data_IF_872771893683
#
_entry.id   IF_872771893683
#
_cell.length_a   1.000
_cell.length_b   1.000
_cell.length_c   1.000
_cell.angle_alpha   90.00
_cell.angle_beta   90.00
_cell.angle_gamma   90.00
#
_symmetry.space_group_name_H-M   'P 1'
#
loop_
_entity.id
_entity.type
_entity.pdbx_description
1 polymer ?
#
# COMPACT_ATOMS: atom_id res chain seq x y z
N UNK A 1 9.41 -10.56 4.05
CA UNK A 1 9.80 -9.88 2.96
C UNK A 1 9.74 -8.66 3.66
N UNK A 2 10.62 -7.18 3.29
CA UNK A 2 10.32 -6.22 4.06
C UNK A 2 9.45 -5.67 3.00
N UNK A 3 9.27 -4.02 2.86
CA UNK A 3 8.60 -3.40 2.47
C UNK A 3 8.88 -2.77 0.85
N UNK A 4 10.25 -2.39 1.13
CA UNK A 4 10.97 -2.08 -0.34
C UNK A 4 11.07 -3.43 -0.84
N UNK A 5 11.60 -4.89 -0.64
CA UNK A 5 11.82 -5.66 -1.78
C UNK A 5 10.22 -6.04 -1.89
N UNK A 6 9.19 -5.70 -1.48
CA UNK A 6 7.82 -6.62 -2.26
C UNK A 6 7.37 -5.22 -2.53
N UNK A 7 7.57 -4.09 -2.37
CA UNK A 7 7.36 -3.37 -3.91
C UNK A 7 8.70 -3.32 -5.27
N UNK A 8 10.01 -3.40 -4.94
CA UNK A 8 10.73 -3.95 -5.70
C UNK A 8 10.26 -4.90 -6.89
N UNK A 9 9.08 -6.91 -6.10
CA UNK A 9 8.92 -7.36 -6.71
C UNK A 9 7.99 -6.94 -7.51
N UNK A 10 6.87 -6.56 -6.89
CA UNK A 10 5.90 -5.74 -7.46
C UNK A 10 6.02 -5.26 -8.84
N UNK A 11 6.79 -4.10 -8.74
CA UNK A 11 7.08 -3.54 -10.21
C UNK A 11 8.01 -4.58 -11.21
N UNK A 12 8.47 -5.39 -10.47
CA UNK A 12 9.12 -6.60 -11.68
C UNK A 12 7.95 -7.28 -12.52
N UNK A 13 7.32 -7.27 -11.41
CA UNK A 13 6.47 -8.76 -11.75
C UNK A 13 5.19 -8.29 -12.81
N UNK A 14 4.37 -6.76 -12.70
CA UNK A 14 3.04 -6.07 -12.46
C UNK A 14 3.62 -5.06 -14.18
N UNK A 15 3.19 -5.71 -15.47
CA UNK A 15 3.84 -3.96 -16.27
C UNK A 15 2.57 -3.61 -16.29
N UNK A 16 1.32 -3.34 -15.96
CA UNK A 16 0.44 -2.51 -15.79
C UNK A 16 0.88 -0.83 -15.16
N UNK A 17 1.32 -1.50 -13.78
CA UNK A 17 1.90 -0.61 -12.66
C UNK A 17 2.92 0.42 -13.20
N UNK A 18 2.40 1.70 -12.93
CA UNK A 18 4.02 2.61 -13.44
C UNK A 18 4.17 2.90 -12.15
N UNK A 19 3.43 3.05 -10.85
CA UNK A 19 4.04 3.67 -9.28
C UNK A 19 3.62 3.01 -7.79
N UNK A 20 3.97 2.64 -7.35
CA UNK A 20 3.35 2.44 -6.21
C UNK A 20 4.26 2.69 -4.75
N UNK A 21 3.40 2.38 -3.55
CA UNK A 21 3.54 3.21 -2.57
C UNK A 21 3.52 1.62 -1.28
N UNK A 22 4.17 1.84 -0.25
CA UNK A 22 2.96 0.87 0.71
C UNK A 22 3.43 1.55 2.25
N UNK A 23 2.31 1.54 2.79
CA UNK A 23 2.05 2.49 3.85
C UNK A 23 1.68 1.38 5.32
N UNK A 24 2.20 1.85 6.27
CA UNK A 24 2.09 1.10 7.49
C UNK A 24 0.85 1.38 8.37
N UNK A 25 0.27 1.04 9.59
CA UNK A 25 -1.55 1.49 10.10
C UNK A 25 -0.84 2.79 10.71
N UNK A 26 0.11 3.45 10.55
CA UNK A 26 -0.21 4.70 10.84
C UNK A 26 0.05 5.81 9.38
N UNK A 27 -0.16 5.29 8.25
CA UNK A 27 -0.16 5.96 7.40
C UNK A 27 1.36 6.09 7.05
N UNK A 28 1.98 5.78 7.57
CA UNK A 28 3.68 6.76 7.35
C UNK A 28 3.97 5.69 5.82
N UNK A 29 4.94 5.84 5.47
CA UNK A 29 5.24 5.43 4.02
C UNK A 29 6.40 4.31 4.67
N UNK A 30 6.06 3.02 4.07
CA UNK A 30 7.02 2.21 4.50
C UNK A 30 7.81 1.88 3.07
N UNK A 31 7.86 1.82 1.84
CA UNK A 31 8.39 1.99 0.66
C UNK A 31 7.59 2.30 -0.48
N UNK A 32 8.36 3.00 -1.51
CA UNK A 32 8.01 3.60 -2.27
C UNK A 32 9.14 2.88 -3.77
N UNK A 33 7.98 3.00 -4.96
CA UNK A 33 8.98 2.79 -6.33
C UNK A 33 9.87 3.67 -6.47
N UNK A 34 9.62 4.94 -5.86
CA UNK A 34 10.25 6.30 -6.28
C UNK A 34 10.68 6.55 -5.88
N UNK A 35 11.50 7.62 -5.80
CA UNK A 35 13.09 8.68 -5.28
C UNK A 35 12.04 9.88 -4.94
N UNK A 36 11.38 10.52 -6.14
CA UNK A 36 10.78 11.81 -5.97
C UNK A 36 9.46 11.95 -4.60
N UNK A 37 10.60 12.82 -3.88
CA UNK A 37 9.56 12.71 -2.10
C UNK A 37 7.93 13.43 -2.69
N UNK A 38 8.32 14.30 -3.50
CA UNK A 38 7.13 15.38 -4.19
C UNK A 38 5.46 14.11 -4.47
N UNK A 39 6.17 13.19 -5.36
CA UNK A 39 5.29 12.48 -5.51
C UNK A 39 5.00 11.33 -4.45
N UNK A 40 5.57 11.34 -3.74
CA UNK A 40 5.64 10.07 -2.75
C UNK A 40 4.48 10.32 -1.99
N UNK A 41 4.61 11.90 -1.48
CA UNK A 41 3.39 12.95 -0.67
C UNK A 41 2.50 12.99 -1.16
N UNK A 42 2.08 13.35 -2.38
CA UNK A 42 1.33 13.20 -3.26
C UNK A 42 0.56 12.08 -3.38
N UNK A 43 0.93 10.80 -3.27
CA UNK A 43 0.28 9.61 -3.40
C UNK A 43 -0.17 9.05 -1.98
N UNK A 44 1.07 9.35 -0.65
CA UNK A 44 0.49 8.96 -0.03
C UNK A 44 -0.72 9.99 1.14
N UNK A 45 -1.10 11.15 0.32
CA UNK A 45 -1.78 12.02 0.64
C UNK A 45 -3.36 11.18 0.34
N UNK A 46 -3.23 11.36 -0.89
CA UNK A 46 -4.31 10.71 -1.74
C UNK A 46 -4.70 9.42 -1.40
N UNK A 47 -3.90 8.49 -1.27
CA UNK A 47 -4.36 7.00 -0.48
C UNK A 47 -4.98 7.27 1.02
N UNK A 48 -4.29 8.28 1.39
CA UNK A 48 -5.15 8.00 2.57
C UNK A 48 -6.56 8.65 2.86
N UNK A 49 -6.44 9.76 2.19
CA UNK A 49 -8.01 10.51 1.82
C UNK A 49 -9.17 9.48 1.27
N UNK A 50 -8.47 8.98 -0.03
CA UNK A 50 -9.62 7.62 -0.61
C UNK A 50 -10.07 6.74 0.41
N UNK A 51 -9.59 6.06 1.21
CA UNK A 51 -9.42 5.25 2.44
C UNK A 51 -10.31 5.98 3.14
N UNK A 52 -10.10 7.25 3.74
CA UNK A 52 -10.77 7.75 4.88
C UNK A 52 -12.81 8.17 4.48
N UNK A 53 -12.35 8.38 3.04
CA UNK A 53 -13.99 8.74 2.26
C UNK A 53 -14.80 7.49 2.13
N UNK A 54 -13.59 6.54 1.90
CA UNK A 54 -14.48 4.84 1.15
C UNK A 54 -14.95 4.76 2.26
N UNK A 55 -14.20 4.76 3.57
CA UNK A 55 -14.85 4.05 4.76
C UNK A 55 -16.43 5.04 5.41
N UNK A 56 -16.32 5.89 4.66
CA UNK A 56 -17.38 6.75 5.36
C UNK A 56 -18.60 6.21 4.38
N UNK A 57 -18.32 5.80 3.85
CA UNK A 57 -19.53 4.91 2.66
C UNK A 57 -20.50 3.94 2.86
N UNK A 58 -19.48 3.38 4.28
CA UNK A 58 -20.03 1.95 5.04
C UNK A 58 -21.31 2.86 5.48
N UNK A 59 -21.95 1.22 5.78
CA UNK A 59 -23.29 1.67 6.54
C UNK A 59 -22.76 1.89 8.40
N UNK A 60 -22.03 0.96 8.58
CA UNK A 60 -21.49 1.18 10.13
C UNK A 60 -19.56 1.67 9.81
N UNK A 61 -19.27 2.25 9.03
CA UNK A 61 -18.07 2.37 9.18
C UNK A 61 -16.95 1.25 8.80
N UNK A 62 -17.77 0.50 8.24
CA UNK A 62 -16.90 -0.94 8.19
C UNK A 62 -15.18 -0.47 7.50
N UNK A 63 -14.31 -1.85 7.55
CA UNK A 63 -12.81 -1.63 7.23
C UNK A 63 -13.13 -1.55 5.35
N UNK A 64 -12.23 -0.59 5.02
CA UNK A 64 -11.97 -0.61 3.59
C UNK A 64 -10.86 -1.89 3.44
N UNK A 65 -11.46 -2.18 2.12
CA UNK A 65 -10.44 -3.48 2.15
C UNK A 65 -9.84 -2.69 0.26
N UNK A 66 -10.52 -2.09 -0.25
CA UNK A 66 -10.09 -2.07 -1.92
C UNK A 66 -10.99 -0.42 -2.32
N UNK A 67 -10.00 0.04 -2.89
CA UNK A 67 -10.55 1.18 -3.45
C UNK A 67 -10.32 1.50 -4.94
N UNK A 68 -10.72 1.89 -6.29
CA UNK A 68 -10.19 1.87 -7.65
C UNK A 68 -11.12 2.68 -8.03
N UNK A 69 -10.03 3.62 -8.63
CA UNK A 69 -10.66 4.97 -9.14
C UNK A 69 -10.13 4.68 -10.75
N UNK A 70 -11.33 4.92 -11.76
CA UNK A 70 -10.61 4.90 -12.62
C UNK A 70 -10.51 6.70 -13.66
N UNK A 71 -9.67 6.72 -14.35
CA UNK A 71 -9.37 8.29 -14.67
C UNK A 71 -9.36 8.11 -16.19
N UNK A 72 -9.21 9.10 -16.82
CA UNK A 72 -9.13 8.84 -18.49
C UNK A 72 -7.74 8.56 -19.04
N UNK A 73 -6.87 8.62 -18.01
CA UNK A 73 -5.54 8.32 -18.58
C UNK A 73 -5.14 7.57 -17.94
N UNK A 74 -5.26 6.97 -16.85
CA UNK A 74 -5.13 5.55 -16.08
C UNK A 74 -6.19 5.66 -14.87
N UNK A 75 -6.00 4.86 -14.18
CA UNK A 75 -6.32 4.09 -12.95
C UNK A 75 -5.26 4.16 -11.63
N UNK A 76 -6.15 4.46 -10.69
CA UNK A 76 -5.37 4.11 -9.18
C UNK A 76 -6.25 2.99 -8.33
N UNK A 77 -5.55 2.50 -7.43
CA UNK A 77 -5.79 1.38 -6.93
C UNK A 77 -5.04 1.22 -5.37
N UNK A 78 -5.83 0.96 -4.59
CA UNK A 78 -5.50 0.71 -3.48
C UNK A 78 -6.06 -0.16 -2.65
N UNK A 79 -5.32 -1.03 -2.40
CA UNK A 79 -5.28 -2.62 -1.25
C UNK A 79 -4.93 -2.29 0.18
N UNK A 80 -5.83 -2.93 1.29
CA UNK A 80 -5.98 -2.96 2.05
C UNK A 80 -5.68 -4.26 2.79
N UNK A 81 -4.56 -4.77 3.48
CA UNK A 81 -4.65 -6.51 4.01
C UNK A 81 -3.91 -5.88 5.69
N UNK A 82 -4.85 -6.43 6.41
CA UNK A 82 -4.45 -6.05 7.90
C UNK A 82 -4.11 -4.74 8.18
N UNK A 83 -3.02 -4.26 8.53
CA UNK A 83 -2.55 -3.09 8.59
C UNK A 83 -1.35 -2.46 7.88
N UNK A 84 -1.51 -2.97 6.34
CA UNK A 84 -1.20 -2.81 5.22
C UNK A 84 -1.96 -1.87 4.21
N UNK A 85 -1.70 -0.89 3.61
CA UNK A 85 -1.95 -0.44 2.20
C UNK A 85 -0.73 -0.33 1.38
N UNK A 86 -0.85 -1.28 0.45
CA UNK A 86 -0.27 -0.89 -0.77
C UNK A 86 -1.72 -0.02 -1.93
N UNK A 87 -0.58 1.02 -2.52
CA UNK A 87 -1.59 1.74 -3.57
C UNK A 87 -0.85 1.86 -4.95
N UNK A 88 -1.27 2.13 -5.82
CA UNK A 88 -0.78 1.93 -6.89
C UNK A 88 -1.37 2.77 -8.57
N UNK A 89 -0.47 3.63 -9.43
CA UNK A 89 -0.78 4.00 -10.16
C UNK A 89 -0.40 3.19 -11.63
N UNK A 90 -1.77 2.95 -12.78
CA UNK A 90 -2.01 2.09 -13.81
C UNK A 90 -1.62 2.94 -14.56
N UNK A 91 -1.40 2.97 -16.62
CA UNK A 91 -2.11 3.36 -17.23
C UNK A 91 -3.39 3.33 -17.79
N UNK A 92 -3.51 3.56 -19.06
CA UNK A 92 -5.40 3.64 -19.09
C UNK A 92 -6.02 1.92 -19.63
N UNK A 93 -7.21 1.62 -18.95
CA UNK A 93 -7.56 0.33 -19.28
C UNK A 93 -6.86 -1.16 -18.68
N UNK A 94 -6.20 -0.69 -17.47
CA UNK A 94 -5.50 -2.05 -16.49
C UNK A 94 -6.76 -3.36 -16.78
N UNK A 95 -6.17 -4.07 -16.44
CA UNK A 95 -6.98 -5.39 -16.03
C UNK A 95 -7.26 -5.38 -14.43
N UNK A 96 -8.29 -4.86 -14.12
CA UNK A 96 -8.51 -4.77 -12.77
C UNK A 96 -7.93 -6.02 -11.74
N UNK A 97 -8.87 -7.23 -11.92
CA UNK A 97 -8.19 -8.10 -11.38
C UNK A 97 -6.87 -8.59 -11.14
N UNK A 98 -6.05 -8.53 -12.26
CA UNK A 98 -4.46 -8.79 -12.07
C UNK A 98 -3.90 -7.73 -11.28
N UNK A 99 -4.14 -6.14 -11.76
CA UNK A 99 -4.02 -5.46 -10.75
C UNK A 99 -3.98 -5.57 -9.10
N UNK A 100 -4.94 -6.11 -8.63
CA UNK A 100 -5.77 -5.85 -7.10
C UNK A 100 -5.11 -7.18 -6.88
N UNK A 101 -4.78 -8.38 -7.63
CA UNK A 101 -3.99 -9.71 -6.86
C UNK A 101 -3.02 -9.45 -7.15
N UNK A 102 -2.19 -8.76 -7.64
CA UNK A 102 -0.51 -8.11 -7.57
C UNK A 102 -0.71 -7.62 -6.10
N UNK A 103 -1.31 -6.13 -6.59
CA UNK A 103 -1.24 -5.83 -5.20
C UNK A 103 -1.83 -6.13 -3.81
N UNK A 104 -2.76 -7.02 -3.61
CA UNK A 104 -2.44 -8.30 -2.10
C UNK A 104 -1.75 -9.20 -2.62
N UNK A 105 -0.97 -9.88 -2.98
CA UNK A 105 0.23 -10.40 -3.14
C UNK A 105 1.27 -9.64 -2.52
N UNK A 106 1.31 -8.20 -2.66
CA UNK A 106 2.41 -7.67 -2.51
C UNK A 106 2.09 -7.20 -1.03
N UNK A 107 0.95 -6.67 -0.87
CA UNK A 107 0.46 -6.01 1.02
C UNK A 107 1.10 -7.49 1.93
N UNK A 108 0.57 -9.00 1.35
CA UNK A 108 0.30 -9.97 2.05
C UNK A 108 1.84 -10.29 2.45
N UNK A 109 3.25 -10.02 1.27
CA UNK A 109 4.62 -10.37 1.54
C UNK A 109 5.04 -9.65 2.31
N UNK A 110 4.52 -8.46 2.56
CA UNK A 110 5.12 -7.01 3.98
C UNK A 110 5.04 -7.93 5.07
N UNK A 111 6.03 -8.12 5.76
CA UNK A 111 6.42 -8.33 7.09
C UNK A 111 5.71 -7.27 7.76
N UNK A 112 4.77 -8.15 8.95
CA UNK A 112 4.25 -7.33 9.91
C UNK A 112 5.91 -6.34 10.95
N UNK A 113 5.57 -5.48 10.96
CA UNK A 113 6.54 -4.40 11.37
C UNK A 113 6.92 -4.84 12.76
N UNK A 114 8.49 -5.16 13.08
CA UNK A 114 8.93 -6.08 14.27
C UNK A 114 8.58 -4.48 15.23
N UNK A 115 7.80 -4.59 15.62
CA UNK A 115 7.81 -3.54 15.76
C UNK A 115 8.92 -3.80 16.32
N UNK A 116 9.04 -4.25 16.02
CA UNK A 116 9.01 -4.27 16.86
C UNK A 116 10.30 -4.88 16.54
N UNK A 117 10.65 -4.58 17.06
CA UNK A 117 10.97 -5.03 16.48
C UNK A 117 11.46 -4.85 16.78
N UNK A 118 11.81 -4.88 17.48
CA UNK A 118 11.26 -4.86 18.02
C UNK A 118 12.36 -4.69 18.04
N UNK A 119 12.08 -4.54 18.50
CA UNK A 119 11.72 -5.48 19.07
C UNK A 119 12.80 -5.22 19.33
N UNK A 120 13.08 -5.31 20.43
CA UNK A 120 12.67 -5.35 20.62
C UNK A 120 13.33 -5.40 20.83
N UNK A 121 13.66 -5.42 21.40
CA UNK A 121 13.45 -5.42 21.58
C UNK A 121 13.81 -5.86 22.65
N UNK A 122 14.18 -5.67 22.78
CA UNK A 122 14.25 -5.80 23.43
C UNK A 122 14.36 -6.23 24.19
N UNK A 123 14.70 -6.17 24.46
CA UNK A 123 14.29 -6.07 25.15
C UNK A 123 15.07 -6.58 25.50
N UNK A 124 14.92 -6.35 25.42
CA UNK A 124 14.35 -6.24 26.16
C UNK A 124 14.13 -7.05 26.62
N UNK A 125 15.05 -5.92 26.62
CA UNK A 125 14.50 -6.54 27.30
C UNK A 125 14.43 -6.83 27.39
N UNK A 126 15.55 -6.59 27.53
CA UNK A 126 14.61 -6.90 27.72
C UNK A 126 14.48 -6.77 28.35
N UNK A 127 15.27 -6.63 28.66
CA UNK A 127 14.78 -7.18 28.83
C UNK A 127 14.78 -7.21 29.15
N UNK A 128 15.75 -7.02 29.47
CA UNK A 128 14.77 -7.10 29.71
C UNK A 128 15.21 -7.41 30.25
#
# INVERSE_FOLDING_TARGET
MDAAQAIGELMELSSQITAAIALGEDGSVLASSTDDQAAVASMSSSTLDLVSAAADLGPDGGEVTRVEVELEEGAFFVVREGDRTVAATTGPKPTSGLVVYDLRTCAQAIDSTPKKKRATRKPKEESE
#
